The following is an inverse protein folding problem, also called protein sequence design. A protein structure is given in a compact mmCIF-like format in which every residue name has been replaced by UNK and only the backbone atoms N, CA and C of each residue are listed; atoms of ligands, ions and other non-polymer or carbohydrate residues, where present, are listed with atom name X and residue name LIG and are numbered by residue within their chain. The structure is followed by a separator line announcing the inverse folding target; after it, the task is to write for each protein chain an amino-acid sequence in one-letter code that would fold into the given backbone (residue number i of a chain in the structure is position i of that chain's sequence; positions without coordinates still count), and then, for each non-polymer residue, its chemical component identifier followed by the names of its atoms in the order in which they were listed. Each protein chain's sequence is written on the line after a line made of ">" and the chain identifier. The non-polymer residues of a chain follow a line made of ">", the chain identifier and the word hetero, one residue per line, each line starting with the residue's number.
data_IF_325416402472
#
_entry.id   IF_325416402472
#
_cell.length_a   1.000
_cell.length_b   1.000
_cell.length_c   1.000
_cell.angle_alpha   90.00
_cell.angle_beta   90.00
_cell.angle_gamma   90.00
#
_symmetry.space_group_name_H-M   'P 1'
#
loop_
_entity.id
_entity.type
_entity.pdbx_description
1 polymer ?
#
# COMPACT_ATOMS: atom_id res chain seq x y z
N UNK A 1 59.45 -3.44 57.97
CA UNK A 1 59.54 -3.50 56.44
C UNK A 1 57.98 -3.60 56.22
N UNK A 2 57.41 -2.71 55.64
CA UNK A 2 56.71 -2.99 54.58
C UNK A 2 56.52 -3.92 53.42
N UNK A 3 55.38 -4.36 52.75
CA UNK A 3 54.31 -3.64 52.54
C UNK A 3 52.69 -4.67 52.59
N UNK A 4 51.70 -4.40 52.65
CA UNK A 4 50.92 -4.40 51.63
C UNK A 4 49.37 -4.08 52.20
N UNK A 5 48.52 -3.09 51.99
CA UNK A 5 47.50 -2.31 51.84
C UNK A 5 47.22 -2.75 50.66
N UNK A 6 45.53 -2.32 49.97
CA UNK A 6 44.79 -2.21 49.29
C UNK A 6 44.77 -3.16 48.72
N UNK A 7 43.34 -3.86 48.71
CA UNK A 7 42.22 -4.29 47.32
C UNK A 7 41.21 -5.18 47.73
N UNK A 8 40.07 -4.03 48.59
CA UNK A 8 39.07 -4.79 47.96
C UNK A 8 37.80 -3.42 48.11
N UNK A 9 38.30 -2.33 47.81
CA UNK A 9 37.10 -1.36 46.84
C UNK A 9 36.28 -2.18 45.80
N UNK A 10 35.12 -2.22 46.45
CA UNK A 10 33.40 -1.93 45.22
C UNK A 10 33.69 -2.05 44.22
N UNK A 11 33.28 -3.61 43.47
CA UNK A 11 32.63 -3.11 42.43
C UNK A 11 31.61 -4.06 42.25
N UNK A 12 30.72 -3.80 42.36
CA UNK A 12 28.96 -4.16 42.60
C UNK A 12 28.35 -2.85 42.11
N UNK A 13 28.57 -2.31 40.92
CA UNK A 13 27.36 -1.83 40.41
C UNK A 13 26.90 -2.47 39.47
N UNK A 14 25.31 -2.65 40.15
CA UNK A 14 24.93 -3.44 39.61
C UNK A 14 23.93 -2.33 38.21
N UNK A 15 24.46 -3.11 36.68
CA UNK A 15 23.71 -2.34 35.38
C UNK A 15 22.37 -2.68 35.32
N UNK A 16 21.53 -1.94 36.29
CA UNK A 16 19.98 -2.41 35.64
C UNK A 16 20.01 -1.72 34.46
N UNK A 17 20.24 -2.23 33.51
CA UNK A 17 20.16 -2.20 32.02
C UNK A 17 18.15 -2.69 31.89
N UNK A 18 17.36 -1.66 32.57
CA UNK A 18 16.27 -1.71 31.65
C UNK A 18 15.83 -1.20 31.24
N UNK A 19 15.59 -2.29 30.53
CA UNK A 19 14.93 -2.22 28.60
C UNK A 19 13.79 -1.90 28.85
N UNK A 20 13.90 -0.63 28.85
CA UNK A 20 12.39 0.13 28.57
C UNK A 20 12.43 -0.09 27.32
N UNK A 21 11.46 -0.66 26.58
CA UNK A 21 10.24 -0.52 25.27
C UNK A 21 10.12 0.99 25.39
N UNK A 22 10.33 2.37 24.66
CA UNK A 22 10.03 3.47 24.74
C UNK A 22 8.57 3.22 23.57
N UNK A 23 7.74 2.68 23.78
CA UNK A 23 6.24 2.50 23.33
C UNK A 23 6.71 4.45 22.22
N UNK A 24 6.74 4.50 21.37
CA UNK A 24 6.82 5.78 20.31
C UNK A 24 5.86 6.40 20.35
N UNK A 25 5.66 7.44 21.46
CA UNK A 25 4.59 8.30 21.42
C UNK A 25 4.54 8.91 20.44
N UNK A 26 3.11 8.65 20.05
CA UNK A 26 2.62 9.72 18.43
C UNK A 26 2.26 10.86 18.88
N UNK A 27 2.19 11.95 18.44
CA UNK A 27 1.89 13.09 19.35
C UNK A 27 0.95 13.68 18.11
N UNK A 28 0.45 12.99 17.23
CA UNK A 28 -1.12 13.14 16.64
C UNK A 28 -2.07 13.54 17.16
N UNK A 29 -2.99 14.62 16.79
CA UNK A 29 -4.24 15.09 17.65
C UNK A 29 -5.11 14.37 16.49
N UNK A 30 -6.43 13.72 17.37
CA UNK A 30 -7.76 13.05 16.55
C UNK A 30 -8.03 11.88 17.32
N UNK A 31 -8.53 11.38 16.00
CA UNK A 31 -10.14 10.37 16.88
C UNK A 31 -8.50 8.55 16.53
N UNK A 32 -8.73 7.88 17.52
CA UNK A 32 -8.12 6.44 17.50
C UNK A 32 -9.27 6.24 16.22
N UNK A 33 -8.45 5.27 15.36
CA UNK A 33 -9.27 4.24 14.44
C UNK A 33 -8.65 3.30 14.27
N UNK A 34 -9.47 2.03 14.13
CA UNK A 34 -9.17 1.44 13.48
C UNK A 34 -10.16 0.37 12.43
N UNK A 35 -9.51 0.18 10.79
CA UNK A 35 -10.00 -0.37 9.66
C UNK A 35 -9.03 -1.49 9.00
N UNK A 36 -9.76 -2.35 8.71
CA UNK A 36 -9.78 -3.45 8.03
C UNK A 36 -9.99 -3.20 6.19
N UNK A 37 -8.78 -3.63 5.77
CA UNK A 37 -8.76 -3.85 4.16
C UNK A 37 -7.63 -4.24 3.33
N UNK A 38 -7.84 -4.06 2.31
CA UNK A 38 -6.04 -4.33 1.41
C UNK A 38 -5.21 -2.86 1.60
N UNK A 39 -4.08 -3.00 1.62
CA UNK A 39 -2.96 -2.35 1.11
C UNK A 39 -2.70 -2.50 0.00
N UNK A 40 -2.98 -1.47 -0.56
CA UNK A 40 -2.10 -1.36 -2.24
C UNK A 40 -1.81 -0.42 -2.33
N UNK A 41 -0.93 0.10 -3.52
CA UNK A 41 0.42 0.88 -3.75
C UNK A 41 -0.53 2.26 -4.41
N UNK A 42 0.03 3.56 -4.61
CA UNK A 42 -1.11 3.99 -5.21
C UNK A 42 -1.13 4.04 -6.93
N UNK A 43 0.77 3.66 -7.53
CA UNK A 43 0.58 3.60 -8.53
C UNK A 43 0.36 2.36 -9.24
N UNK A 44 -0.74 1.18 -8.72
CA UNK A 44 -1.55 0.51 -9.35
C UNK A 44 -2.60 1.04 -9.00
N UNK A 45 -3.35 2.00 -8.27
CA UNK A 45 -4.58 2.40 -7.88
C UNK A 45 -4.35 3.33 -9.82
N UNK A 46 -3.54 4.58 -9.50
CA UNK A 46 -3.60 5.09 -10.51
C UNK A 46 -3.51 5.04 -12.15
N UNK A 47 -2.63 3.80 -12.46
CA UNK A 47 -3.32 2.91 -13.84
C UNK A 47 -4.34 2.40 -13.45
N UNK A 48 -5.20 2.28 -12.53
CA UNK A 48 -6.67 1.43 -13.01
C UNK A 48 -6.38 0.19 -13.12
N UNK A 49 -5.83 -0.59 -13.60
CA UNK A 49 -5.48 -1.94 -13.74
C UNK A 49 -3.89 -2.39 -13.25
N UNK A 50 -3.92 -3.58 -12.68
CA UNK A 50 -2.16 -3.82 -11.84
C UNK A 50 -1.34 -3.91 -12.54
N UNK A 51 0.19 -3.66 -12.20
CA UNK A 51 0.54 -3.80 -13.33
C UNK A 51 1.21 -5.05 -13.31
N UNK A 52 0.73 -5.86 -12.38
CA UNK A 52 1.61 -7.34 -12.41
C UNK A 52 0.61 -8.31 -13.17
N UNK A 53 -0.80 -7.73 -13.22
CA UNK A 53 -1.83 -8.14 -13.79
C UNK A 53 -2.87 -7.29 -14.45
N UNK A 54 -2.72 -7.08 -15.92
CA UNK A 54 -3.39 -5.81 -15.85
C UNK A 54 -4.49 -5.75 -16.65
N UNK A 55 -5.23 -7.53 -16.90
CA UNK A 55 -6.43 -7.64 -16.98
C UNK A 55 -7.42 -7.38 -15.73
N UNK A 56 -7.05 -7.41 -14.13
CA UNK A 56 -8.01 -7.11 -13.07
C UNK A 56 -7.46 -5.53 -13.27
N UNK A 57 -8.58 -4.80 -12.92
CA UNK A 57 -9.15 -3.73 -12.14
C UNK A 57 -8.70 -3.77 -10.34
N UNK A 58 -7.50 -2.67 -10.12
CA UNK A 58 -6.67 -2.47 -8.72
C UNK A 58 -7.94 -2.59 -7.83
N UNK A 59 -8.93 -1.93 -7.96
CA UNK A 59 -10.30 -1.43 -6.89
C UNK A 59 -11.71 -2.34 -7.63
N UNK A 60 -10.97 -3.26 -8.00
CA UNK A 60 -12.49 -4.60 -8.37
C UNK A 60 -11.69 -5.88 -7.79
N UNK A 61 -10.05 -5.99 -8.20
CA UNK A 61 -9.83 -7.48 -7.27
C UNK A 61 -8.28 -6.93 -6.60
N UNK A 62 -8.16 -6.09 -5.51
CA UNK A 62 -7.00 -6.15 -4.70
C UNK A 62 -6.32 -7.45 -4.19
N UNK A 63 -7.44 -8.51 -4.23
CA UNK A 63 -7.04 -9.83 -3.05
C UNK A 63 -6.03 -10.23 -4.70
N UNK A 64 -6.12 -10.14 -5.16
CA UNK A 64 -4.82 -10.55 -6.88
C UNK A 64 -3.73 -10.22 -7.13
N UNK A 65 -3.36 -8.85 -6.44
CA UNK A 65 -2.03 -7.44 -6.71
C UNK A 65 -0.70 -8.79 -5.92
N UNK A 66 0.02 -9.02 -6.54
CA UNK A 66 1.09 -9.00 -6.23
C UNK A 66 2.06 -8.56 -4.80
N UNK A 67 2.28 -9.26 -4.11
CA UNK A 67 2.99 -9.08 -2.85
C UNK A 67 4.67 -8.58 -3.65
N UNK A 68 4.60 -8.95 -4.65
CA UNK A 68 5.69 -8.28 -5.27
C UNK A 68 5.72 -7.25 -5.62
N UNK A 69 5.10 -6.66 -6.17
CA UNK A 69 4.91 -5.05 -6.18
C UNK A 69 4.96 -4.08 -5.14
N UNK A 70 4.07 -4.85 -3.85
CA UNK A 70 4.58 -3.78 -2.61
C UNK A 70 6.02 -4.15 -2.17
N UNK A 71 6.55 -4.92 -2.21
CA UNK A 71 8.04 -4.84 -1.43
C UNK A 71 9.48 -5.07 -2.61
N UNK A 72 8.89 -4.94 -4.27
CA UNK A 72 10.28 -5.49 -4.55
C UNK A 72 10.73 -4.52 -6.52
N UNK A 73 8.79 -3.79 -6.23
CA UNK A 73 9.17 -3.12 -7.61
C UNK A 73 8.98 -1.41 -7.36
N UNK A 74 10.33 -0.85 -7.26
CA UNK A 74 10.83 0.63 -6.94
C UNK A 74 9.50 1.27 -6.71
N UNK A 75 9.08 1.13 -8.32
CA UNK A 75 8.05 2.12 -8.59
C UNK A 75 6.82 2.31 -7.64
N UNK A 76 6.34 1.20 -7.65
CA UNK A 76 5.32 0.63 -6.44
C UNK A 76 5.68 1.30 -5.08
N UNK A 77 6.48 0.75 -4.82
CA UNK A 77 7.03 1.07 -3.29
C UNK A 77 7.42 2.38 -3.02
N UNK A 78 7.96 3.54 -3.92
CA UNK A 78 8.19 4.77 -4.08
C UNK A 78 6.84 5.51 -4.19
N UNK A 79 5.93 4.76 -5.04
CA UNK A 79 4.04 5.63 -4.73
C UNK A 79 3.63 5.59 -3.25
N UNK A 80 3.79 5.08 -2.47
CA UNK A 80 3.52 4.45 -0.97
C UNK A 80 2.20 4.11 -1.47
N UNK A 81 1.66 3.89 0.10
CA UNK A 81 0.54 3.15 0.02
C UNK A 81 -0.95 3.54 1.16
N UNK A 82 -1.65 2.81 0.38
CA UNK A 82 -3.22 3.05 1.02
C UNK A 82 -3.37 1.72 1.58
N UNK A 83 -4.92 2.12 2.73
CA UNK A 83 -5.05 1.26 2.63
C UNK A 83 -7.01 1.18 2.12
N UNK A 84 -7.56 0.05 1.65
CA UNK A 84 -8.69 -0.06 0.72
C UNK A 84 -9.60 -0.33 1.54
N UNK A 85 -10.58 0.16 1.74
CA UNK A 85 -12.35 -0.26 2.45
C UNK A 85 -12.67 -0.98 1.55
N UNK A 86 -13.68 -2.34 2.03
CA UNK A 86 -14.50 -3.28 1.05
C UNK A 86 -15.85 -2.54 0.78
N UNK A 87 -15.87 -2.45 -0.31
CA UNK A 87 -17.21 -2.12 -1.39
C UNK A 87 -18.45 -2.16 -0.16
N UNK A 88 -18.60 -0.65 -0.39
CA UNK A 88 -20.10 -0.67 0.46
C UNK A 88 -21.56 -0.22 -0.53
N UNK A 89 -22.92 -0.41 -0.29
CA UNK A 89 -24.01 -0.22 -0.27
C UNK A 89 -23.75 -0.60 -2.07
N UNK A 90 -23.83 -1.48 -2.10
CA UNK A 90 -23.59 -2.75 -3.62
C UNK A 90 -22.95 -2.65 -4.59
N UNK A 91 -22.21 -1.86 -4.39
CA UNK A 91 -20.83 -1.46 -5.40
C UNK A 91 -20.11 -2.63 -5.08
N UNK A 92 -19.42 -2.93 -6.09
CA UNK A 92 -17.94 -4.15 -5.78
C UNK A 92 -16.90 -3.72 -5.88
N UNK A 93 -16.72 -2.39 -6.16
CA UNK A 93 -15.30 -1.60 -5.62
C UNK A 93 -14.96 -1.24 -4.48
N UNK A 94 -14.02 -1.64 -4.52
CA UNK A 94 -13.22 -0.88 -2.76
C UNK A 94 -12.64 0.70 -3.32
N UNK A 95 -12.99 1.65 -1.87
CA UNK A 95 -12.61 2.49 -2.38
C UNK A 95 -10.91 3.16 -1.26
N UNK A 96 -10.68 4.30 -1.62
CA UNK A 96 -9.46 4.54 -0.89
C UNK A 96 -9.77 4.88 0.67
N UNK A 97 -10.04 4.39 1.75
CA UNK A 97 -9.83 4.45 2.82
C UNK A 97 -9.14 6.12 3.83
N UNK A 98 -7.87 5.26 3.54
CA UNK A 98 -6.96 6.56 4.06
C UNK A 98 -5.31 6.32 3.42
N UNK A 99 -4.62 7.41 3.11
CA UNK A 99 -3.56 7.32 2.96
C UNK A 99 -1.97 6.84 4.04
N UNK A 100 -1.50 5.68 4.04
CA UNK A 100 -0.46 5.48 5.22
C UNK A 100 0.88 6.44 5.43
N UNK A 101 0.71 7.25 4.22
CA UNK A 101 2.25 8.36 4.34
C UNK A 101 3.61 7.36 4.38
N UNK A 102 4.46 8.29 4.99
CA UNK A 102 5.74 7.44 4.64
C UNK A 102 5.99 6.41 5.87
N UNK A 103 5.96 6.89 6.87
CA UNK A 103 5.78 6.02 7.77
C UNK A 103 4.96 4.86 7.95
N UNK A 104 3.71 5.12 8.08
CA UNK A 104 2.91 3.80 8.00
C UNK A 104 3.04 3.44 6.69
N UNK A 105 3.52 3.26 5.27
CA UNK A 105 3.90 2.82 4.03
C UNK A 105 5.05 1.83 4.52
N UNK A 106 6.10 2.30 4.99
CA UNK A 106 7.44 1.43 5.56
C UNK A 106 6.79 0.34 6.26
N UNK A 107 6.13 0.89 7.63
CA UNK A 107 5.48 -0.39 7.85
C UNK A 107 5.07 -1.20 7.31
N UNK A 108 4.21 -1.39 6.18
CA UNK A 108 2.90 -1.87 6.03
C UNK A 108 4.16 -2.83 4.96
N UNK A 109 4.87 -2.17 4.18
CA UNK A 109 6.12 -2.61 3.70
C UNK A 109 6.93 -3.92 4.25
N UNK A 110 7.59 -3.42 5.30
CA UNK A 110 7.91 -4.56 6.59
C UNK A 110 6.67 -5.80 6.67
N UNK A 111 5.62 -5.59 6.82
CA UNK A 111 4.92 -6.50 7.27
C UNK A 111 4.58 -7.48 5.78
N UNK A 112 4.54 -6.71 4.93
CA UNK A 112 4.78 -7.42 3.39
C UNK A 112 5.63 -8.56 3.08
N UNK A 113 7.11 -7.90 2.99
CA UNK A 113 8.01 -8.75 2.85
C UNK A 113 8.14 -9.66 3.98
N UNK A 114 7.98 -9.73 5.37
CA UNK A 114 7.57 -10.85 6.36
C UNK A 114 6.57 -11.79 5.73
N UNK A 115 5.33 -11.43 5.15
CA UNK A 115 4.24 -12.34 4.77
C UNK A 115 4.77 -12.91 3.58
N UNK A 116 5.52 -12.30 2.50
CA UNK A 116 6.30 -13.12 1.70
C UNK A 116 7.47 -13.89 2.04
N UNK A 117 7.79 -13.85 3.12
CA UNK A 117 9.26 -14.90 3.63
C UNK A 117 8.13 -16.42 4.37
N UNK A 118 7.35 -16.29 4.76
CA UNK A 118 6.17 -17.20 5.29
C UNK A 118 5.50 -17.35 3.62
N UNK A 119 5.65 -17.80 2.96
CA UNK A 119 5.14 -17.72 1.35
C UNK A 119 3.79 -17.03 0.82
N UNK A 120 3.43 -15.73 1.39
CA UNK A 120 2.67 -15.27 0.82
C UNK A 120 2.89 -14.67 -0.31
N UNK A 121 2.02 -14.66 -1.40
CA UNK A 121 1.99 -14.23 -2.99
C UNK A 121 1.26 -13.10 -3.64
N UNK A 122 -0.34 -13.27 -3.11
CA UNK A 122 -0.78 -11.94 -3.55
C UNK A 122 -2.16 -11.66 -2.52
N UNK A 123 -2.97 -10.31 -2.87
CA UNK A 123 -3.15 -9.62 -1.51
C UNK A 123 -2.96 -9.74 -0.54
N UNK A 124 -2.81 -8.23 0.16
CA UNK A 124 -1.75 -8.20 1.28
C UNK A 124 -3.54 -7.51 2.13
N UNK A 125 -4.43 -8.17 2.66
CA UNK A 125 -5.03 -7.57 3.40
C UNK A 125 -4.50 -7.30 4.92
N UNK A 126 -4.68 -6.25 5.87
CA UNK A 126 -4.51 -5.95 6.95
C UNK A 126 -5.69 -5.44 7.77
N UNK A 127 -5.81 -5.11 9.08
CA UNK A 127 -6.45 -3.95 10.14
C UNK A 127 -5.26 -3.33 10.57
N UNK A 128 -5.50 -2.06 10.37
CA UNK A 128 -4.94 -1.08 10.69
C UNK A 128 -5.45 -0.38 11.71
N UNK A 129 -4.58 0.38 12.63
CA UNK A 129 -4.67 1.47 13.76
C UNK A 129 -4.11 2.41 13.65
N UNK A 130 -4.55 3.99 13.71
CA UNK A 130 -3.78 4.90 13.91
C UNK A 130 -5.09 5.98 14.28
N UNK A 131 -4.52 7.45 14.16
CA UNK A 131 -5.47 8.53 13.92
C UNK A 131 -5.90 9.07 13.22
N UNK A 132 -6.83 9.52 12.76
CA UNK A 132 -7.39 10.50 12.22
C UNK A 132 -7.47 11.62 12.27
N UNK A 133 -7.12 12.73 11.80
CA UNK A 133 -7.22 14.23 12.18
C UNK A 133 -7.99 14.64 10.94
N UNK A 134 -9.16 14.15 10.54
CA UNK A 134 -9.78 14.36 9.12
C UNK A 134 -8.95 14.25 8.23
N UNK A 135 -7.60 14.69 7.71
CA UNK A 135 -7.17 14.66 6.83
C UNK A 135 -7.08 13.03 6.16
N UNK A 136 -6.87 12.88 4.99
CA UNK A 136 -6.51 11.54 4.08
C UNK A 136 -5.82 10.68 4.71
N UNK A 137 -4.93 11.67 5.49
CA UNK A 137 -3.74 10.68 5.68
C UNK A 137 -4.06 10.15 7.36
N UNK A 138 -3.76 8.39 7.29
CA UNK A 138 -4.00 7.88 9.08
C UNK A 138 -2.60 8.38 9.65
N UNK A 139 -2.13 9.27 10.54
CA UNK A 139 -1.43 9.26 11.42
C UNK A 139 -1.09 8.01 12.37
N UNK A 140 -0.30 8.00 13.13
CA UNK A 140 0.46 6.96 13.98
C UNK A 140 -0.11 5.41 13.85
N UNK A 141 0.33 5.14 12.35
CA UNK A 141 -0.08 3.70 11.91
C UNK A 141 0.52 3.00 12.40
N UNK A 142 -0.23 1.66 12.86
CA UNK A 142 0.11 0.46 14.08
C UNK A 142 -0.76 -0.78 12.79
N UNK A 143 0.06 -2.05 12.59
CA UNK A 143 -0.59 -3.09 11.58
C UNK A 143 -0.57 -4.20 13.04
N UNK A 144 -1.65 -4.86 12.55
CA UNK A 144 -1.94 -5.89 13.23
C UNK A 144 -0.98 -7.21 12.93
N UNK A 145 -0.70 -8.08 14.11
CA UNK A 145 0.37 -9.21 13.40
C UNK A 145 -0.45 -10.11 12.32
N UNK A 146 -1.95 -10.01 12.41
CA UNK A 146 -2.44 -10.77 12.11
C UNK A 146 -2.93 -10.28 10.53
N UNK A 147 -2.15 -10.77 9.42
CA UNK A 147 -2.50 -10.45 8.14
C UNK A 147 -3.21 -11.25 7.28
N UNK A 148 -4.05 -11.03 6.39
CA UNK A 148 -4.86 -11.86 5.21
C UNK A 148 -3.82 -11.90 3.61
N UNK A 149 -3.42 -13.18 3.48
CA UNK A 149 -2.02 -13.10 2.45
C UNK A 149 -2.78 -14.47 1.93
N UNK A 150 -3.01 -14.27 -0.05
CA UNK A 150 -3.40 -15.42 -0.39
C UNK A 150 -5.07 -15.99 -0.25
N UNK A 151 -5.62 -15.32 0.40
CA UNK A 151 -7.14 -15.38 1.54
C UNK A 151 -6.99 -16.13 2.56
N UNK A 152 -5.92 -15.84 3.31
CA UNK A 152 -5.66 -16.63 4.33
C UNK A 152 -5.16 -16.06 5.52
N UNK A 153 -5.51 -15.91 6.90
CA UNK A 153 -5.09 -15.06 7.72
C UNK A 153 -3.46 -15.73 7.91
N UNK A 154 -2.12 -15.08 7.87
CA UNK A 154 -1.05 -15.55 8.84
C UNK A 154 -0.48 -14.53 9.55
N UNK A 155 -0.38 -15.27 10.38
CA UNK A 155 0.54 -14.18 11.73
C UNK A 155 1.90 -13.95 12.09
N UNK A 156 2.47 -12.91 11.55
CA UNK A 156 3.49 -12.40 11.40
C UNK A 156 4.26 -12.19 12.60
N UNK A 157 5.38 -13.04 13.38
CA UNK A 157 6.21 -12.87 14.43
C UNK A 157 6.29 -11.17 14.53
N UNK A 158 6.18 -10.85 15.41
CA UNK A 158 5.97 -9.50 15.51
C UNK A 158 7.23 -8.56 15.24
N UNK A 159 7.49 -8.09 14.35
CA UNK A 159 8.39 -6.75 13.89
C UNK A 159 8.47 -6.02 14.46
N UNK A 160 9.31 -5.27 15.65
CA UNK A 160 8.94 -3.97 15.74
C UNK A 160 9.17 -3.01 14.85
N UNK A 161 8.57 -1.95 14.67
CA UNK A 161 8.57 -1.14 13.81
C UNK A 161 10.60 -0.37 13.62
N UNK A 162 10.72 -0.40 12.07
CA UNK A 162 11.71 0.11 12.06
C UNK A 162 11.91 1.53 12.61
N UNK A 163 12.85 1.91 13.18
CA UNK A 163 13.17 3.39 13.84
C UNK A 163 12.85 3.94 11.67
N UNK A 164 12.10 5.12 11.89
CA UNK A 164 12.33 5.49 10.35
C UNK A 164 13.28 6.74 10.73
N UNK A 165 14.48 6.23 10.00
CA UNK A 165 15.77 7.13 10.01
C UNK A 165 14.91 8.47 9.29
N UNK A 166 14.69 9.73 9.75
CA UNK A 166 14.22 10.60 8.96
C UNK A 166 15.52 10.96 8.28
N UNK A 167 15.55 10.87 6.86
CA UNK A 167 16.16 11.15 5.79
C UNK A 167 16.80 13.25 6.39
N UNK A 168 17.15 13.35 6.73
CA UNK A 168 17.84 14.80 7.29
C UNK A 168 18.21 15.66 6.06
N UNK A 169 17.27 16.42 5.16
CA UNK A 169 17.77 16.70 3.85
C UNK A 169 18.65 17.92 4.43
N UNK A 170 20.09 17.96 3.70
CA UNK A 170 20.77 18.88 4.41
C UNK A 170 20.72 19.89 2.82
N UNK A 171 19.48 21.02 2.39
CA UNK A 171 19.87 21.60 2.13
C UNK A 171 21.08 23.08 1.97
N UNK A 172 21.55 22.91 1.16
CA UNK A 172 22.65 24.15 1.00
C UNK A 172 22.53 24.81 -0.49
N UNK A 173 21.83 25.31 -0.67
CA UNK A 173 21.59 26.63 -2.02
C UNK A 173 22.69 28.01 -0.84
N UNK A 174 23.67 28.54 -1.48
CA UNK A 174 23.85 28.78 -3.21
C UNK A 174 25.53 29.50 -3.08
N UNK A 175 25.57 30.68 -3.72
CA UNK A 175 25.46 31.06 -5.16
C UNK A 175 26.25 31.13 -6.49
N UNK A 176 26.49 31.51 -7.75
CA UNK A 176 26.71 32.05 -8.51
C UNK A 176 28.06 32.34 -9.19
N UNK A 177 28.87 32.31 -10.39
CA UNK A 177 28.46 32.98 -11.48
C UNK A 177 29.27 32.93 -12.55
N UNK A 178 29.10 32.90 -14.12
CA UNK A 178 29.91 33.47 -15.48
C UNK A 178 31.26 32.88 -15.55
N UNK A 179 31.89 32.28 -16.58
CA UNK A 179 32.23 32.77 -17.69
C UNK A 179 32.23 31.73 -19.13
N UNK A 180 31.62 32.22 -20.28
CA UNK A 180 31.64 32.08 -21.86
C UNK A 180 32.46 32.02 -22.06
N UNK A 181 33.18 30.64 -23.38
CA UNK A 181 33.91 30.79 -24.31
C UNK A 181 33.54 30.37 -25.83
N UNK A 182 32.80 30.58 -26.61
CA UNK A 182 32.17 30.34 -28.23
C UNK A 182 33.28 29.89 -28.60
N UNK A 183 33.15 28.95 -29.58
CA UNK A 183 34.04 28.97 -30.93
C UNK A 183 32.74 28.81 -31.97
N UNK A 184 33.00 29.32 -33.23
CA UNK A 184 32.14 29.13 -34.50
C UNK A 184 33.06 28.09 -35.33
N UNK A 185 31.44 27.67 -35.90
CA UNK A 185 32.09 27.36 -37.30
C UNK A 185 31.50 26.81 -38.06
N UNK A 186 30.51 26.88 -38.73
CA UNK A 186 29.52 27.16 -40.38
C UNK A 186 30.42 27.24 -41.52
N UNK A 187 29.80 27.17 -42.82
CA UNK A 187 28.86 26.05 -43.38
C UNK A 187 29.50 25.32 -44.42
N UNK A 188 28.97 24.20 -45.10
CA UNK A 188 29.44 24.35 -46.61
C UNK A 188 28.13 23.23 -47.21
N UNK A 189 27.74 24.09 -47.64
CA UNK A 189 26.63 23.96 -49.12
C UNK A 189 27.14 22.87 -50.28
N UNK A 190 26.67 22.02 -50.57
CA UNK A 190 26.31 21.85 -51.76
C UNK A 190 24.93 21.40 -52.09
N UNK A 191 23.52 22.22 -53.14
CA UNK A 191 22.43 21.33 -53.53
C UNK A 191 22.91 20.61 -55.17
N UNK A 192 22.16 19.98 -55.08
CA UNK A 192 21.40 19.62 -56.89
C UNK A 192 20.30 18.36 -55.84
N UNK A 193 19.36 18.37 -56.14
CA UNK A 193 18.08 18.37 -57.98
C UNK A 193 17.80 16.93 -57.90
N UNK A 194 16.56 16.78 -57.61
CA UNK A 194 15.79 15.48 -58.12
C UNK A 194 14.41 15.63 -57.60
N UNK A 195 13.27 16.19 -58.37
CA UNK A 195 12.08 15.68 -58.16
C UNK A 195 11.63 15.56 -59.40
N UNK A 196 11.01 14.51 -60.19
CA UNK A 196 9.92 14.19 -59.77
C UNK A 196 9.05 12.92 -59.71
N UNK A 197 7.46 13.38 -58.65
CA UNK A 197 6.15 12.18 -59.10
C UNK A 197 6.55 10.75 -58.77
N UNK A 198 5.77 10.03 -57.82
CA UNK A 198 4.34 9.84 -58.50
C UNK A 198 3.32 9.27 -57.25
N UNK A 199 1.80 9.60 -57.76
CA UNK A 199 0.77 9.19 -57.07
C UNK A 199 0.14 7.86 -56.53
N UNK A 200 -0.59 7.75 -55.36
CA UNK A 200 -1.53 6.66 -55.19
C UNK A 200 -2.28 7.06 -53.92
N UNK A 201 -2.72 7.47 -53.34
CA UNK A 201 -4.55 7.43 -53.20
C UNK A 201 -4.82 6.73 -51.76
N UNK A 202 -5.83 6.95 -50.90
CA UNK A 202 -6.01 6.34 -49.47
C UNK A 202 -6.86 5.23 -49.91
N UNK A 203 -6.99 4.10 -48.97
CA UNK A 203 -7.64 3.17 -49.01
C UNK A 203 -8.80 3.23 -47.78
N UNK A 204 -9.83 3.74 -47.95
CA UNK A 204 -11.06 3.84 -46.77
C UNK A 204 -11.38 2.23 -47.21
N UNK A 205 -11.45 2.28 -45.92
CA UNK A 205 -12.40 0.83 -45.56
C UNK A 205 -13.46 0.88 -44.81
N UNK A 206 -14.95 0.75 -45.53
CA UNK A 206 -16.22 0.23 -44.37
C UNK A 206 -17.03 -0.85 -45.38
N UNK A 207 -16.67 -1.42 -44.62
CA UNK A 207 -17.97 -2.39 -44.87
C UNK A 207 -18.28 -2.72 -42.80
N UNK A 208 -19.74 -2.23 -42.81
CA UNK A 208 -21.08 -3.14 -42.56
C UNK A 208 -21.12 -4.06 -41.67
N UNK A 209 -22.25 -3.68 -40.61
CA UNK A 209 -22.72 -4.39 -40.37
C UNK A 209 -23.55 -5.51 -39.95
N UNK A 210 -23.23 -6.50 -38.83
CA UNK A 210 -24.76 -7.78 -39.10
C UNK A 210 -24.89 -7.05 -37.42
N UNK A 211 -26.13 -7.33 -37.89
CA UNK A 211 -27.43 -6.98 -36.69
C UNK A 211 -27.74 -8.43 -35.62
N UNK A 212 -27.87 -8.30 -34.26
CA UNK A 212 -28.70 -9.18 -33.54
C UNK A 212 -27.66 -10.55 -33.24
N UNK A 213 -28.09 -10.69 -31.95
CA UNK A 213 -28.70 -11.04 -31.22
C UNK A 213 -28.41 -10.91 -29.22
N UNK A 214 -29.57 -10.72 -28.81
CA UNK A 214 -29.59 -10.94 -27.52
C UNK A 214 -30.06 -12.13 -27.23
N UNK A 215 -29.34 -13.07 -25.94
CA UNK A 215 -30.42 -13.63 -24.92
C UNK A 215 -30.74 -13.13 -23.40
N UNK A 216 -31.69 -12.44 -23.85
CA UNK A 216 -32.79 -12.13 -22.37
C UNK A 216 -33.13 -13.39 -21.77
N UNK A 217 -33.68 -13.21 -21.11
CA UNK A 217 -33.35 -14.17 -19.21
C UNK A 217 -35.25 -14.93 -19.86
N UNK A 218 -34.93 -16.50 -19.14
CA UNK A 218 -35.84 -17.39 -18.45
C UNK A 218 -35.30 -18.36 -18.12
N UNK A 219 -35.70 -18.96 -16.77
CA UNK A 219 -36.73 -19.26 -16.25
C UNK A 219 -35.97 -19.69 -14.91
N UNK A 220 -36.66 -18.70 -13.63
CA UNK A 220 -36.63 -19.81 -11.98
C UNK A 220 -37.54 -19.99 -11.75
N UNK A 221 -37.26 -21.34 -11.82
CA UNK A 221 -37.72 -22.40 -10.97
C UNK A 221 -37.32 -22.61 -9.40
N UNK A 222 -37.53 -22.74 -7.98
CA UNK A 222 -37.40 -23.31 -7.32
C UNK A 222 -39.14 -23.36 -6.40
N UNK A 223 -39.85 -24.31 -6.88
CA UNK A 223 -41.19 -24.55 -5.23
C UNK A 223 -40.39 -25.10 -4.41
N UNK A 224 -40.56 -25.20 -3.14
CA UNK A 224 -40.29 -26.13 -2.04
C UNK A 224 -40.13 -24.88 -0.80
N UNK A 225 -41.21 -24.74 -0.05
CA UNK A 225 -41.55 -24.62 1.34
C UNK A 225 -40.39 -25.61 2.30
N UNK A 226 -39.80 -24.76 3.09
CA UNK A 226 -40.02 -25.42 4.76
C UNK A 226 -39.62 -23.98 6.01
N UNK A 227 -40.61 -23.57 6.52
CA UNK A 227 -40.30 -23.11 8.04
C UNK A 227 -39.87 -24.01 8.66
N UNK A 228 -39.35 -23.54 9.39
CA UNK A 228 -39.02 -23.68 10.87
C UNK A 228 -38.82 -22.78 11.76
N UNK A 229 -39.21 -22.15 12.54
CA UNK A 229 -38.79 -21.78 13.99
C UNK A 229 -38.17 -20.60 14.11
N UNK A 230 -38.70 -19.42 14.71
CA UNK A 230 -37.34 -18.31 15.23
C UNK A 230 -37.26 -19.24 16.85
N UNK A 231 -36.21 -18.86 17.57
CA UNK A 231 -35.82 -19.39 18.68
C UNK A 231 -35.40 -17.81 18.92
N UNK A 232 -36.66 -17.01 20.19
CA UNK A 232 -35.98 -16.01 21.04
C UNK A 232 -35.87 -15.81 22.44
N UNK A 233 -34.67 -16.09 22.31
CA UNK A 233 -33.58 -15.86 23.43
C UNK A 233 -34.05 -14.37 24.52
N UNK A 234 -34.62 -14.77 25.49
CA UNK A 234 -35.03 -13.95 26.44
C UNK A 234 -34.13 -14.15 27.48
N UNK A 235 -33.50 -13.26 27.62
CA UNK A 235 -32.15 -13.47 29.17
C UNK A 235 -32.87 -12.37 30.06
N UNK A 236 -33.30 -13.49 31.20
CA UNK A 236 -34.74 -12.95 32.51
C UNK A 236 -33.67 -11.90 32.98
N UNK A 237 -34.29 -10.72 33.79
CA UNK A 237 -34.11 -10.10 34.25
C UNK A 237 -33.79 -10.44 36.32
N UNK A 238 -33.20 -10.26 36.52
CA UNK A 238 -33.01 -10.57 37.74
C UNK A 238 -31.26 -9.34 38.72
N UNK A 239 -33.01 -8.56 39.36
CA UNK A 239 -31.94 -7.25 40.23
C UNK A 239 -32.94 -7.62 41.52
N UNK A 240 -32.52 -8.30 42.54
CA UNK A 240 -32.87 -8.40 43.83
C UNK A 240 -32.26 -7.31 44.53
N UNK A 241 -32.92 -6.44 45.14
CA UNK A 241 -33.08 -5.95 46.51
C UNK A 241 -31.69 -5.46 46.88
#
# INVERSE_FOLDING_TARGET
>A
MQPSSFLLATFLLLLSMTTGASAQTCSAEGKTVTATGFIMDNLCIDLVNLMDNPTVKTLEGPEVHSIHCLVDVKSCVDSLYTLLAPPENGSNLYTVKYQLGVAGSALAKNYAENARLLGGEKGFGATVTGVDDGTPELKCVTLSNTVVVDGKPLTLSSVPPAPSTTSASSTTAAPTTTTSLSTTAAPNTTAVSGTPTTTTTPTTSTAASNTTTSPAASSVDPLALASVAAAVGIVALSLTL
#
